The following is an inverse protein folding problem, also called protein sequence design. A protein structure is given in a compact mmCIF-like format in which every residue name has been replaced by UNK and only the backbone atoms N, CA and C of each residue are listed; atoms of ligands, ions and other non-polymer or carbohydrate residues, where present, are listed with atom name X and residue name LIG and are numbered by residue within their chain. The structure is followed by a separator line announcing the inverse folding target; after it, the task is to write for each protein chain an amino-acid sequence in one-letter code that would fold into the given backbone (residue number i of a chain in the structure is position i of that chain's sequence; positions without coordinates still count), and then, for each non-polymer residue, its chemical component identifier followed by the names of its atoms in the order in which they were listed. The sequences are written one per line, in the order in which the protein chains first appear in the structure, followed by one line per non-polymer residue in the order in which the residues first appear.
data_IF_764922587847
#
_entry.id   IF_764922587847
#
_cell.length_a   1.000
_cell.length_b   1.000
_cell.length_c   1.000
_cell.angle_alpha   90.00
_cell.angle_beta   90.00
_cell.angle_gamma   90.00
#
_symmetry.space_group_name_H-M   'P 1'
#
loop_
_entity.id
_entity.type
_entity.pdbx_description
1 polymer ?
#
# COMPACT_ATOMS: atom_id res chain seq x y z
N UNK A 1 -13.13 1.57 -20.26
CA UNK A 1 -13.13 2.95 -19.94
C UNK A 1 -12.70 3.12 -18.83
N UNK A 2 -12.54 3.60 -18.11
CA UNK A 2 -11.93 3.91 -16.91
C UNK A 2 -12.05 5.68 -16.24
N UNK A 3 -13.07 5.62 -14.78
CA UNK A 3 -13.56 6.61 -14.05
C UNK A 3 -13.18 6.52 -12.68
N UNK A 4 -14.11 7.77 -12.04
CA UNK A 4 -13.85 7.44 -10.87
C UNK A 4 -14.38 6.51 -10.26
N UNK A 5 -14.94 5.25 -10.79
CA UNK A 5 -16.13 4.52 -10.39
C UNK A 5 -14.96 3.34 -9.52
N UNK A 6 -13.95 3.14 -9.96
CA UNK A 6 -13.01 2.28 -10.16
C UNK A 6 -13.47 0.58 -9.97
N UNK A 7 -14.17 0.67 -11.28
CA UNK A 7 -14.60 -0.64 -11.46
C UNK A 7 -13.36 -1.94 -12.18
N UNK A 8 -13.00 -0.99 -13.03
CA UNK A 8 -11.42 -1.19 -13.72
C UNK A 8 -10.36 -1.96 -12.63
N UNK A 9 -9.68 -3.51 -12.90
CA UNK A 9 -8.38 -3.36 -12.60
C UNK A 9 -7.70 -4.08 -13.05
N UNK A 10 -6.79 -4.29 -12.74
CA UNK A 10 -5.28 -5.23 -13.47
C UNK A 10 -5.10 -5.92 -11.76
N UNK A 11 -5.27 -7.16 -11.74
CA UNK A 11 -4.95 -8.15 -10.67
C UNK A 11 -3.36 -8.97 -10.84
N UNK A 12 -2.87 -8.92 -10.03
CA UNK A 12 -1.41 -9.97 -9.44
C UNK A 12 -1.89 -11.04 -8.55
N UNK A 13 -1.13 -11.80 -8.74
CA UNK A 13 -1.00 -13.17 -8.14
C UNK A 13 0.25 -13.36 -7.64
N UNK A 14 0.46 -13.17 -6.71
CA UNK A 14 2.45 -13.39 -6.17
C UNK A 14 2.46 -14.99 -5.94
N UNK A 15 1.81 -15.83 -5.72
CA UNK A 15 1.43 -17.27 -5.51
C UNK A 15 2.13 -17.37 -4.10
N UNK A 16 2.58 -16.89 -3.57
CA UNK A 16 3.58 -16.64 -2.18
C UNK A 16 3.19 -15.30 -1.86
N UNK A 17 3.27 -15.07 -0.14
CA UNK A 17 2.94 -13.89 0.92
C UNK A 17 4.38 -13.24 0.78
N UNK A 18 4.19 -11.96 0.28
CA UNK A 18 5.15 -11.04 0.17
C UNK A 18 4.97 -9.51 0.55
N UNK A 19 6.19 -8.89 0.85
CA UNK A 19 6.47 -7.55 1.04
C UNK A 19 6.53 -6.76 0.12
N UNK A 20 5.43 -5.59 -0.10
CA UNK A 20 5.83 -5.06 -0.93
C UNK A 20 6.05 -3.83 -0.72
N UNK A 21 7.20 -3.18 -0.71
CA UNK A 21 7.70 -1.81 -0.82
C UNK A 21 7.42 -0.73 -1.67
N UNK A 22 7.13 -0.96 -3.02
CA UNK A 22 6.69 -0.16 -3.76
C UNK A 22 6.09 -0.51 -5.49
N UNK A 23 5.32 0.04 -5.98
CA UNK A 23 4.79 0.10 -7.35
C UNK A 23 5.33 0.81 -8.27
N UNK A 24 5.87 0.08 -10.00
CA UNK A 24 6.07 0.93 -10.71
C UNK A 24 5.34 0.88 -11.75
N UNK A 25 4.80 2.13 -12.71
CA UNK A 25 3.65 1.88 -13.68
C UNK A 25 4.26 2.46 -14.45
N UNK A 26 3.82 2.22 -15.82
CA UNK A 26 4.36 2.69 -17.47
C UNK A 26 3.49 2.80 -18.01
N UNK A 27 2.75 3.59 -19.16
CA UNK A 27 1.41 3.88 -20.34
C UNK A 27 2.40 2.82 -21.23
N UNK A 28 1.29 2.74 -22.48
CA UNK A 28 1.86 2.35 -23.94
C UNK A 28 2.46 3.00 -24.27
N UNK A 29 3.64 2.71 -24.74
CA UNK A 29 4.55 3.98 -25.85
C UNK A 29 4.40 3.27 -27.28
N UNK A 30 4.17 2.00 -27.54
CA UNK A 30 4.06 1.44 -28.79
C UNK A 30 4.55 2.25 -30.08
N UNK A 31 6.17 2.16 -29.71
CA UNK A 31 6.86 2.68 -30.70
C UNK A 31 6.63 3.78 -31.36
N UNK A 32 5.93 5.04 -30.27
CA UNK A 32 5.45 6.41 -30.38
C UNK A 32 4.07 6.12 -31.03
N UNK A 33 3.40 5.63 -31.23
CA UNK A 33 1.96 5.33 -31.53
C UNK A 33 1.05 5.40 -30.32
N UNK A 34 1.30 5.24 -29.17
CA UNK A 34 0.48 4.77 -27.94
C UNK A 34 0.52 6.31 -27.82
N UNK A 35 -0.64 6.73 -27.08
CA UNK A 35 -1.15 7.56 -26.53
C UNK A 35 -1.81 7.00 -24.96
N UNK A 36 -2.00 6.01 -24.65
CA UNK A 36 -2.96 5.56 -23.42
C UNK A 36 -2.17 5.39 -21.99
N UNK A 37 -2.15 6.12 -20.98
CA UNK A 37 -1.62 6.11 -19.78
C UNK A 37 -2.51 6.47 -18.50
N UNK A 38 -1.86 5.61 -17.79
CA UNK A 38 -2.68 5.86 -15.87
C UNK A 38 -1.88 7.14 -15.37
N UNK A 39 -2.96 8.02 -15.60
CA UNK A 39 -2.51 9.24 -14.44
C UNK A 39 -2.57 9.40 -12.86
N UNK A 40 -3.54 8.35 -12.38
CA UNK A 40 -3.31 7.83 -11.25
C UNK A 40 -3.85 6.59 -10.64
N UNK A 41 -3.55 6.17 -9.42
CA UNK A 41 -4.19 4.32 -9.58
C UNK A 41 -4.56 4.28 -8.44
N UNK A 42 -5.44 3.92 -7.94
CA UNK A 42 -5.46 2.94 -6.03
C UNK A 42 -5.25 1.63 -5.99
N UNK A 43 -4.87 0.90 -5.06
CA UNK A 43 -3.99 -0.32 -4.82
C UNK A 43 -4.88 -1.19 -3.57
N UNK A 44 -5.77 -2.21 -4.03
CA UNK A 44 -6.28 -3.03 -2.89
C UNK A 44 -5.68 -4.06 -2.85
N UNK A 45 -5.22 -4.77 -1.88
CA UNK A 45 -4.50 -6.02 -1.69
C UNK A 45 -5.19 -7.18 -0.42
N UNK A 46 -5.06 -8.85 -0.77
CA UNK A 46 -5.05 -9.17 0.35
C UNK A 46 -3.95 -10.26 0.43
N UNK A 47 -4.26 -10.59 1.59
CA UNK A 47 -3.77 -11.94 2.30
C UNK A 47 -4.05 -12.88 3.03
N UNK A 48 -4.26 -14.29 2.84
CA UNK A 48 -4.39 -15.58 3.52
C UNK A 48 -5.12 -15.12 5.45
N UNK A 49 -6.52 -14.85 6.18
CA UNK A 49 -6.79 -14.34 6.51
C UNK A 49 -7.86 -13.46 6.61
N UNK A 50 -7.85 -12.20 5.76
CA UNK A 50 -8.81 -11.74 5.18
C UNK A 50 -9.90 -12.25 4.54
N UNK A 51 -11.38 -11.34 4.46
CA UNK A 51 -12.43 -12.19 4.35
C UNK A 51 -12.77 -11.20 3.21
N UNK A 52 -12.09 -10.03 2.98
CA UNK A 52 -12.41 -9.04 1.69
C UNK A 52 -10.81 -8.47 1.39
N UNK A 53 -10.68 -7.62 0.54
CA UNK A 53 -9.68 -6.95 -0.20
C UNK A 53 -9.71 -5.68 0.77
N UNK A 54 -8.25 -5.19 1.33
CA UNK A 54 -8.60 -3.78 2.40
C UNK A 54 -7.76 -3.02 0.97
N UNK A 55 -7.83 -1.79 1.29
CA UNK A 55 -7.55 -0.46 0.20
C UNK A 55 -6.62 0.32 0.95
N UNK A 56 -5.18 0.87 0.37
CA UNK A 56 -4.05 0.83 0.73
C UNK A 56 -4.12 2.19 0.64
N UNK A 57 -3.98 3.04 1.64
CA UNK A 57 -3.96 4.33 2.31
C UNK A 57 -2.64 4.44 2.67
N UNK A 58 -1.86 5.86 2.56
CA UNK A 58 -1.08 6.51 3.24
C UNK A 58 -1.18 6.72 4.87
N UNK A 59 -0.34 7.12 5.95
CA UNK A 59 -0.91 7.54 6.72
C UNK A 59 -1.25 8.43 6.84
N UNK A 60 -1.71 9.44 5.78
CA UNK A 60 -2.47 10.90 5.85
C UNK A 60 -3.88 10.27 5.75
N UNK A 61 -4.26 9.07 5.06
CA UNK A 61 -5.51 8.63 4.67
C UNK A 61 -5.35 8.69 3.44
N UNK A 62 -4.59 9.01 2.33
CA UNK A 62 -4.57 9.42 1.16
C UNK A 62 -4.52 7.87 0.12
N UNK A 63 -5.42 7.50 -0.44
CA UNK A 63 -5.68 6.07 -1.50
C UNK A 63 -5.10 6.42 -2.74
N UNK A 64 -5.28 7.41 -3.30
CA UNK A 64 -4.63 8.00 -4.59
C UNK A 64 -3.29 8.21 -4.89
N UNK A 65 -2.93 6.90 -5.63
CA UNK A 65 -0.99 7.42 -5.89
C UNK A 65 -1.16 8.22 -7.07
N UNK A 66 -0.02 8.91 -7.62
CA UNK A 66 0.05 9.61 -8.84
C UNK A 66 0.94 8.94 -9.57
N UNK A 67 0.25 8.29 -10.84
CA UNK A 67 0.40 7.54 -11.81
C UNK A 67 1.80 8.03 -13.02
N UNK A 68 1.69 7.52 -14.41
CA UNK A 68 2.49 8.78 -15.35
C UNK A 68 1.61 10.05 -16.08
N UNK A 69 2.45 10.47 -16.35
CA UNK A 69 2.11 11.88 -17.27
C UNK A 69 2.40 11.48 -19.15
N UNK A 70 2.98 10.63 -19.28
CA UNK A 70 3.41 10.01 -20.62
C UNK A 70 3.44 8.49 -20.91
N UNK A 71 3.85 8.17 -21.92
CA UNK A 71 3.63 6.86 -22.51
C UNK A 71 5.02 6.41 -22.06
N UNK A 72 5.69 6.56 -21.66
CA UNK A 72 7.15 6.00 -22.03
C UNK A 72 7.87 6.14 -20.46
N UNK A 73 7.75 6.75 -19.81
CA UNK A 73 8.69 7.32 -18.33
C UNK A 73 8.07 6.66 -17.55
N UNK A 74 8.79 5.93 -16.74
CA UNK A 74 8.08 4.88 -15.66
C UNK A 74 7.91 5.76 -13.88
N UNK A 75 7.15 5.44 -13.54
CA UNK A 75 6.81 6.08 -12.19
C UNK A 75 6.84 5.44 -11.27
N UNK A 76 8.05 5.25 -10.05
CA UNK A 76 7.78 4.54 -8.71
C UNK A 76 6.98 5.08 -8.02
N UNK A 77 5.86 4.78 -7.54
CA UNK A 77 5.91 4.71 -5.68
C UNK A 77 5.78 4.12 -5.00
N UNK A 78 6.78 4.83 -4.10
CA UNK A 78 6.95 3.98 -2.78
C UNK A 78 5.90 3.47 -1.82
N UNK A 79 5.89 2.51 -1.37
CA UNK A 79 4.23 1.97 0.04
C UNK A 79 5.14 2.51 1.42
N UNK A 80 4.47 3.54 1.83
CA UNK A 80 4.25 3.60 2.64
C UNK A 80 2.96 3.97 3.41
N UNK A 81 2.21 3.09 4.06
CA UNK A 81 3.10 1.43 5.19
C UNK A 81 3.24 0.31 4.01
N UNK A 82 3.90 -0.19 4.48
CA UNK A 82 4.50 -1.38 3.29
C UNK A 82 3.31 -2.33 3.47
N UNK A 83 3.03 -3.32 2.26
CA UNK A 83 2.05 -4.51 2.12
C UNK A 83 1.66 -5.58 2.28
N UNK A 84 1.82 -6.28 3.14
CA UNK A 84 1.67 -8.03 3.46
C UNK A 84 1.04 -8.12 2.49
N UNK A 85 0.78 -8.70 1.45
CA UNK A 85 0.23 -9.14 0.37
C UNK A 85 0.56 -11.16 -0.26
N UNK A 86 -0.44 -11.34 -0.65
CA UNK A 86 -0.04 -12.68 -1.86
C UNK A 86 -0.87 -12.35 -3.00
N UNK A 87 -1.94 -11.12 -2.90
CA UNK A 87 -2.43 -10.98 -4.08
C UNK A 87 -2.88 -9.05 -4.38
N UNK A 88 -2.43 -8.59 -5.55
CA UNK A 88 -2.60 -7.03 -5.29
C UNK A 88 -3.76 -6.81 -6.43
N UNK A 89 -4.77 -5.81 -6.25
CA UNK A 89 -4.99 -5.48 -7.78
C UNK A 89 -4.90 -3.32 -7.47
N UNK A 90 -4.64 -3.69 -8.82
CA UNK A 90 -4.39 -1.69 -9.66
C UNK A 90 -5.42 -1.58 -9.76
N UNK A 91 -6.12 -0.25 -9.73
CA UNK A 91 -7.10 0.24 -10.05
C UNK A 91 -6.95 1.60 -10.55
N UNK A 92 -6.72 1.82 -11.86
CA UNK A 92 -6.61 2.75 -12.81
C UNK A 92 -7.57 4.02 -12.11
N UNK A 93 -6.90 5.23 -12.07
CA UNK A 93 -8.26 5.66 -11.11
C UNK A 93 -7.87 7.30 -12.50
N UNK A 94 -8.92 8.09 -13.08
CA UNK A 94 -9.31 9.53 -13.62
C UNK A 94 -10.43 10.28 -13.23
N UNK A 95 -10.26 11.60 -13.40
CA UNK A 95 -11.15 12.59 -13.10
C UNK A 95 -12.14 12.13 -13.69
N UNK A 96 -12.13 11.72 -15.40
CA UNK A 96 -13.19 11.74 -16.82
C UNK A 96 -12.69 10.72 -17.53
N UNK A 97 -13.54 10.42 -17.99
CA UNK A 97 -13.93 9.26 -18.57
C UNK A 97 -12.68 9.24 -19.77
N UNK A 98 -11.67 8.21 -19.46
CA UNK A 98 -11.22 8.51 -20.93
C UNK A 98 -10.69 6.30 -20.78
N UNK A 99 -9.59 6.08 -22.06
CA UNK A 99 -9.22 4.64 -22.37
C UNK A 99 -7.61 5.19 -21.43
N UNK A 100 -7.03 3.93 -20.67
CA UNK A 100 -6.32 4.13 -20.04
C UNK A 100 -5.11 3.05 -20.45
N UNK A 101 -4.07 2.44 -20.47
CA UNK A 101 -3.46 1.34 -20.57
C UNK A 101 -2.25 1.89 -19.40
N UNK A 102 -2.06 0.31 -18.80
CA UNK A 102 -1.44 0.15 -17.38
C UNK A 102 -0.14 -0.98 -18.15
N UNK A 103 1.30 -0.68 -17.69
CA UNK A 103 2.30 -1.66 -17.40
C UNK A 103 2.68 -1.43 -16.14
N UNK A 104 2.85 -2.69 -15.06
CA UNK A 104 3.11 -2.45 -13.62
C UNK A 104 3.98 -3.24 -13.15
N UNK A 105 4.92 -3.10 -12.88
CA UNK A 105 5.91 -4.18 -11.38
C UNK A 105 5.33 -3.67 -10.57
N UNK A 106 5.49 -4.65 -9.48
CA UNK A 106 5.27 -4.79 -8.00
C UNK A 106 6.72 -5.10 -7.42
N UNK A 107 6.98 -3.97 -6.60
CA UNK A 107 8.56 -4.73 -5.94
C UNK A 107 8.43 -4.35 -4.76
N UNK A 108 9.21 -5.95 -4.27
CA UNK A 108 8.96 -6.30 -2.81
C UNK A 108 9.92 -7.46 -2.52
N UNK A 109 9.95 -7.90 -1.54
CA UNK A 109 10.78 -9.29 -1.59
C UNK A 109 9.38 -10.43 -0.69
N UNK A 110 9.96 -11.97 -1.04
CA UNK A 110 9.43 -13.20 -0.27
C UNK A 110 9.20 -13.04 0.81
N UNK A 111 7.55 -12.93 2.03
CA UNK A 111 7.92 -13.00 3.13
C UNK A 111 7.97 -14.29 4.14
N UNK A 112 9.23 -13.85 4.65
CA UNK A 112 10.00 -15.85 5.16
C UNK A 112 9.03 -15.81 6.69
N UNK A 113 8.71 -15.04 7.37
CA UNK A 113 8.38 -15.57 8.71
C UNK A 113 7.09 -15.88 8.90
N UNK A 114 6.59 -16.34 7.93
CA UNK A 114 4.99 -17.06 7.85
C UNK A 114 4.17 -16.36 9.07
N UNK A 115 4.27 -14.94 9.46
CA UNK A 115 3.53 -14.26 10.68
C UNK A 115 2.26 -14.10 9.68
N UNK A 116 0.90 -14.85 9.83
CA UNK A 116 -0.15 -14.26 8.83
C UNK A 116 -0.71 -12.79 9.78
N UNK A 117 -0.81 -12.82 10.94
CA UNK A 117 -1.29 -11.81 12.00
C UNK A 117 -1.09 -11.48 13.43
N UNK A 118 -0.61 -11.14 13.83
CA UNK A 118 -0.59 -10.83 15.47
C UNK A 118 -1.89 -9.94 15.75
N UNK A 119 -2.06 -10.35 17.67
CA UNK A 119 -2.81 -9.10 17.84
C UNK A 119 -2.40 -8.75 19.44
N UNK A 120 -2.41 -7.75 19.94
CA UNK A 120 -2.21 -7.19 20.59
C UNK A 120 -3.07 -5.98 21.06
N UNK A 121 -2.77 -5.65 22.63
CA UNK A 121 -3.74 -4.00 22.88
C UNK A 121 -3.45 -3.31 22.23
N UNK A 122 -4.73 -2.39 22.23
CA UNK A 122 -3.94 -1.09 21.86
C UNK A 122 -3.59 0.04 22.38
N UNK A 123 -2.61 0.45 21.58
CA UNK A 123 -1.25 1.30 22.22
C UNK A 123 -1.74 2.78 23.01
N UNK A 124 -0.73 3.32 23.72
CA UNK A 124 -1.35 4.54 24.79
C UNK A 124 -1.11 5.53 23.90
N UNK A 125 -2.11 6.75 24.15
CA UNK A 125 -1.65 8.18 23.78
C UNK A 125 -1.45 8.68 24.52
N UNK A 126 -0.39 9.60 24.89
CA UNK A 126 -0.36 10.53 26.28
C UNK A 126 0.06 11.42 25.75
N UNK A 127 -1.07 12.89 26.45
CA UNK A 127 -1.53 13.98 25.81
C UNK A 127 -1.55 13.87 23.90
N UNK A 128 -1.00 15.33 23.75
CA UNK A 128 -1.09 15.64 22.10
C UNK A 128 0.26 15.13 21.21
N UNK A 129 1.28 15.11 22.16
CA UNK A 129 2.36 14.47 21.74
C UNK A 129 3.02 13.08 21.63
N UNK A 130 2.57 12.35 22.00
CA UNK A 130 2.76 10.89 22.23
C UNK A 130 2.14 10.39 21.83
N UNK A 131 1.90 9.21 20.67
CA UNK A 131 1.12 8.34 20.11
C UNK A 131 1.75 6.79 19.77
N UNK A 132 1.43 6.06 21.07
CA UNK A 132 2.43 4.73 20.98
C UNK A 132 1.27 3.42 20.21
N UNK A 133 -0.02 4.17 19.18
CA UNK A 133 -0.61 2.93 18.71
C UNK A 133 -0.06 2.64 17.64
N UNK A 134 -0.34 1.59 16.69
CA UNK A 134 -0.04 0.65 16.11
C UNK A 134 -0.78 1.89 14.60
N UNK A 135 -0.17 2.65 14.02
CA UNK A 135 -0.68 3.29 13.48
C UNK A 135 -1.35 2.61 11.60
N UNK A 136 -0.42 1.89 11.37
CA UNK A 136 -0.10 0.78 10.22
C UNK A 136 -0.99 -0.02 10.38
N UNK A 137 -1.58 -0.59 10.95
CA UNK A 137 -2.33 -1.69 11.44
C UNK A 137 -3.61 -2.20 10.59
N UNK A 138 -3.33 -3.30 9.84
CA UNK A 138 -4.22 -3.50 8.86
C UNK A 138 -5.48 -4.38 9.52
N UNK A 139 -5.43 -5.15 10.59
CA UNK A 139 -6.23 -5.49 11.21
C UNK A 139 -7.83 -4.99 11.83
N UNK A 140 -8.58 -5.31 12.59
CA UNK A 140 -9.41 -5.42 13.22
C UNK A 140 -9.27 -4.55 14.42
N UNK A 141 -10.37 -3.55 14.84
CA UNK A 141 -10.38 -3.10 16.43
C UNK A 141 -11.33 -4.21 17.09
N UNK A 142 -11.60 -4.92 18.33
CA UNK A 142 -12.01 -5.78 18.99
C UNK A 142 -11.59 -5.17 20.13
N UNK A 143 -12.94 -4.05 20.86
CA UNK A 143 -12.65 -3.71 21.90
C UNK A 143 -11.23 -2.87 22.66
N UNK A 144 -10.67 -3.48 23.80
CA UNK A 144 -9.45 -2.88 23.60
C UNK A 144 -7.84 -3.51 23.31
N UNK A 145 -8.30 -4.28 21.96
CA UNK A 145 -7.45 -4.71 21.05
C UNK A 145 -7.42 -4.63 19.49
N UNK A 146 -6.57 -4.78 18.91
CA UNK A 146 -6.32 -4.97 17.55
C UNK A 146 -5.76 -6.28 17.53
N UNK A 147 -6.62 -6.93 16.13
CA UNK A 147 -6.69 -8.14 15.80
C UNK A 147 -6.65 -8.75 14.42
N UNK A 148 -5.74 -10.00 14.17
CA UNK A 148 -6.20 -10.19 12.68
C UNK A 148 -5.33 -9.33 11.39
N UNK A 149 -4.32 -8.82 12.03
CA UNK A 149 -3.76 -7.76 10.99
C UNK A 149 -2.42 -7.69 11.53
N UNK A 150 -1.90 -7.07 10.64
CA UNK A 150 -0.15 -6.76 10.59
C UNK A 150 0.18 -5.08 10.63
N UNK A 151 1.19 -5.04 11.15
CA UNK A 151 1.55 -3.34 11.26
C UNK A 151 3.19 -2.86 11.51
N UNK A 152 3.18 -1.57 12.12
CA UNK A 152 4.62 -1.19 12.56
C UNK A 152 5.40 -2.53 13.11
N UNK A 153 4.60 -3.54 14.07
CA UNK A 153 5.53 -4.21 14.76
C UNK A 153 7.01 -5.53 13.65
N UNK A 154 6.25 -5.25 12.69
CA UNK A 154 6.89 -6.34 11.86
C UNK A 154 7.02 -5.97 10.09
N UNK A 155 7.07 -4.25 10.24
CA UNK A 155 7.01 -3.54 9.16
C UNK A 155 9.11 -3.31 8.77
N UNK A 156 9.67 -4.28 9.25
CA UNK A 156 11.18 -4.08 9.00
C UNK A 156 11.98 -2.46 9.94
N UNK A 157 10.81 -1.43 9.89
CA UNK A 157 11.03 -0.23 10.60
C UNK A 157 11.39 -0.21 12.03
N UNK A 158 12.92 0.60 12.36
CA UNK A 158 12.92 0.82 13.68
C UNK A 158 12.82 2.17 14.14
N UNK A 159 12.35 1.93 15.54
CA UNK A 159 12.30 3.64 15.82
C UNK A 159 13.46 4.23 16.43
N UNK A 160 13.38 5.49 16.27
CA UNK A 160 14.90 6.62 16.76
C UNK A 160 14.81 5.65 17.82
N UNK A 161 16.02 6.25 18.65
CA UNK A 161 16.43 5.72 19.94
C UNK A 161 15.48 6.90 21.16
N UNK A 162 15.05 8.12 20.89
CA UNK A 162 14.30 8.89 21.60
C UNK A 162 12.52 8.67 21.17
N UNK A 163 12.07 8.04 21.27
CA UNK A 163 10.68 8.18 21.40
C UNK A 163 9.96 9.32 20.64
N UNK A 164 10.38 10.01 21.38
CA UNK A 164 9.72 11.90 22.16
C UNK A 164 10.29 12.64 20.66
N UNK A 165 11.49 12.32 19.93
CA UNK A 165 11.66 13.07 18.51
C UNK A 165 10.94 12.12 17.08
N UNK A 166 10.74 10.72 17.47
CA UNK A 166 9.75 10.37 16.35
C UNK A 166 8.29 10.87 16.93
N UNK A 167 7.87 11.99 15.86
CA UNK A 167 6.80 13.06 15.99
C UNK A 167 6.01 12.42 14.90
N UNK A 168 6.44 11.43 13.93
CA UNK A 168 5.72 11.15 12.91
C UNK A 168 5.31 9.22 13.03
N UNK A 169 5.80 9.00 14.60
CA UNK A 169 6.09 7.30 14.45
C UNK A 169 6.99 6.39 12.94
N UNK A 170 7.96 7.12 12.43
CA UNK A 170 8.39 6.54 10.86
C UNK A 170 9.51 5.77 11.70
N UNK A 171 9.97 5.82 12.70
CA UNK A 171 11.42 5.47 12.60
C UNK A 171 12.33 5.18 11.54
N UNK A 172 13.24 4.76 11.71
CA UNK A 172 14.43 4.89 10.82
C UNK A 172 14.62 4.01 10.17
N UNK A 173 14.50 4.07 8.75
CA UNK A 173 15.30 3.08 7.48
C UNK A 173 16.53 2.53 8.03
N UNK A 174 16.93 1.26 8.01
CA UNK A 174 18.33 0.69 8.25
C UNK A 174 19.02 0.50 6.98
#
# INVERSE_FOLDING_TARGET
MVSRGLKEYLQIDLLAMHVLTAIRTQGRFGKGQGQEYTEAYVVEYWRPGFTKWERWKNIQGKEILTGNINTYSEVENALQPIIFASKVRIYPYSQYDRTVCLRAEVVGCVWNEKLLSYSIPKGVQRGLEVDLSDQTYDGRDEGDQLVGGLGQLVDGQRGTDNFRSDIHGFGKES
#
